data_IF_579865207859
#
_entry.id   IF_579865207859
#
_cell.length_a   1.000
_cell.length_b   1.000
_cell.length_c   1.000
_cell.angle_alpha   90.00
_cell.angle_beta   90.00
_cell.angle_gamma   90.00
#
_symmetry.space_group_name_H-M   'P 1'
#
loop_
_entity.id
_entity.type
_entity.pdbx_description
1 polymer ?
#
# COMPACT_ATOMS: atom_id res chain seq x y z
N UNK A 1 -16.36 23.21 22.71
CA UNK A 1 -16.56 24.12 21.72
C UNK A 1 -15.74 23.50 20.67
N UNK A 2 -16.03 23.17 19.53
CA UNK A 2 -15.78 22.80 18.33
C UNK A 2 -16.34 23.76 17.29
N UNK A 3 -15.72 24.20 16.21
CA UNK A 3 -15.77 24.63 15.29
C UNK A 3 -15.30 23.75 13.95
N UNK A 4 -16.18 23.66 13.32
CA UNK A 4 -16.01 23.00 11.81
C UNK A 4 -16.41 21.53 11.09
N UNK A 5 -17.95 22.24 11.63
CA UNK A 5 -18.92 21.12 10.56
C UNK A 5 -19.48 22.30 9.05
N UNK A 6 -18.71 22.47 9.33
CA UNK A 6 -19.56 24.01 8.26
C UNK A 6 -18.79 23.55 6.64
N UNK A 7 -17.78 23.00 6.43
CA UNK A 7 -17.33 23.09 4.78
C UNK A 7 -17.53 21.57 3.99
N UNK A 8 -17.98 20.59 4.48
CA UNK A 8 -18.37 19.73 3.95
C UNK A 8 -19.63 19.82 3.09
N UNK A 9 -20.22 20.63 2.94
CA UNK A 9 -21.73 20.90 2.32
C UNK A 9 -21.57 21.87 1.27
N UNK A 10 -20.63 22.20 0.92
CA UNK A 10 -20.30 23.21 -0.20
C UNK A 10 -20.16 22.65 -1.68
N UNK A 11 -19.78 21.52 -1.98
CA UNK A 11 -19.47 20.56 -2.92
C UNK A 11 -20.64 20.31 -3.37
N UNK A 12 -21.52 20.17 -3.14
CA UNK A 12 -22.79 19.23 -3.48
C UNK A 12 -23.69 19.25 -4.30
N UNK A 13 -23.64 20.64 -5.02
CA UNK A 13 -24.48 21.49 -5.71
C UNK A 13 -24.07 21.44 -6.90
N UNK A 14 -24.04 20.26 -7.79
CA UNK A 14 -24.45 20.42 -9.12
C UNK A 14 -23.52 19.41 -10.43
N UNK A 15 -23.41 17.93 -9.52
CA UNK A 15 -22.89 16.85 -10.65
C UNK A 15 -23.96 15.39 -10.15
N UNK A 16 -24.31 15.47 -11.64
CA UNK A 16 -25.85 14.74 -11.58
C UNK A 16 -25.36 12.83 -11.74
N UNK A 17 -23.93 12.70 -11.55
CA UNK A 17 -23.93 11.45 -11.24
C UNK A 17 -23.63 10.94 -9.39
N UNK A 18 -23.57 12.06 -8.91
CA UNK A 18 -23.62 12.26 -7.47
C UNK A 18 -25.45 11.19 -6.83
N UNK A 19 -26.55 11.94 -7.81
CA UNK A 19 -28.06 11.50 -7.56
C UNK A 19 -27.93 9.62 -7.38
N UNK A 20 -26.89 8.93 -8.63
CA UNK A 20 -26.56 7.60 -8.91
C UNK A 20 -25.95 6.71 -7.69
N UNK A 21 -25.42 7.12 -6.76
CA UNK A 21 -24.80 6.73 -5.86
C UNK A 21 -26.00 6.44 -4.71
N UNK A 22 -25.80 5.56 -4.30
CA UNK A 22 -26.69 5.22 -3.28
C UNK A 22 -26.46 5.79 -2.23
N UNK A 23 -27.73 5.85 -1.33
CA UNK A 23 -27.23 6.75 0.53
C UNK A 23 -26.58 5.92 1.46
N UNK A 24 -25.91 4.50 0.38
CA UNK A 24 -24.02 4.10 1.02
C UNK A 24 -23.26 4.53 1.97
N UNK A 25 -23.18 6.14 1.08
CA UNK A 25 -21.83 6.54 1.76
C UNK A 25 -21.50 6.55 3.39
N UNK A 26 -22.23 5.94 4.26
CA UNK A 26 -22.24 5.55 5.28
C UNK A 26 -21.09 4.29 5.27
N UNK A 27 -21.92 3.48 4.89
CA UNK A 27 -21.06 1.98 4.60
C UNK A 27 -19.12 2.10 4.44
N UNK A 28 -19.59 2.85 2.71
CA UNK A 28 -17.87 3.28 2.75
C UNK A 28 -17.14 4.05 3.43
N UNK A 29 -17.52 5.02 4.60
CA UNK A 29 -16.81 5.17 5.65
C UNK A 29 -15.71 4.73 6.30
N UNK A 30 -17.10 3.07 6.54
CA UNK A 30 -16.27 2.06 7.37
C UNK A 30 -14.93 1.23 7.20
N UNK A 31 -14.99 1.14 5.44
CA UNK A 31 -14.58 0.45 4.76
C UNK A 31 -13.01 0.96 4.35
N UNK A 32 -13.11 2.56 4.81
CA UNK A 32 -11.46 3.02 5.28
C UNK A 32 -10.75 3.10 6.47
N UNK A 33 -11.74 2.56 7.28
CA UNK A 33 -10.77 2.56 8.82
C UNK A 33 -10.14 0.86 8.92
N UNK A 34 -10.55 0.22 7.96
CA UNK A 34 -9.93 -0.99 7.64
C UNK A 34 -8.57 -1.01 6.80
N UNK A 35 -8.08 -0.06 6.64
CA UNK A 35 -6.76 0.49 5.67
C UNK A 35 -5.87 0.28 6.43
N UNK A 36 -5.33 -0.23 7.74
CA UNK A 36 -4.27 -0.98 8.35
C UNK A 36 -4.11 -2.11 8.11
N UNK A 37 -4.65 -3.00 7.78
CA UNK A 37 -4.20 -4.24 6.96
C UNK A 37 -3.83 -3.87 5.60
N UNK A 38 -4.05 -3.54 4.80
CA UNK A 38 -4.10 -3.18 3.49
C UNK A 38 -3.01 -2.29 2.94
N UNK A 39 -2.81 -1.23 3.73
CA UNK A 39 -1.37 -0.54 2.51
C UNK A 39 -0.22 -0.76 2.84
N UNK A 40 0.74 -0.26 3.98
CA UNK A 40 1.79 -0.38 4.47
C UNK A 40 2.08 -1.44 4.95
N UNK A 41 0.95 -2.42 5.33
CA UNK A 41 0.99 -3.26 5.62
C UNK A 41 2.14 -4.57 5.32
N UNK A 42 1.71 -4.79 3.51
CA UNK A 42 2.72 -5.58 2.82
C UNK A 42 4.11 -5.44 3.15
N UNK A 43 4.75 -3.86 2.96
CA UNK A 43 5.94 -3.27 3.37
C UNK A 43 6.46 -3.80 4.50
N UNK A 44 5.26 -3.54 5.40
CA UNK A 44 6.06 -3.59 6.83
C UNK A 44 6.14 -5.24 6.93
N UNK A 45 5.73 -5.61 6.83
CA UNK A 45 5.59 -7.57 6.74
C UNK A 45 6.89 -7.94 5.83
N UNK A 46 7.17 -7.47 4.54
CA UNK A 46 8.02 -7.62 3.83
C UNK A 46 9.48 -7.28 4.81
N UNK A 47 9.60 -6.04 5.30
CA UNK A 47 10.90 -5.50 6.03
C UNK A 47 10.81 -6.52 7.33
N UNK A 48 9.82 -6.65 7.78
CA UNK A 48 9.58 -7.43 9.74
C UNK A 48 10.16 -9.15 9.60
N UNK A 49 9.03 -9.32 8.96
CA UNK A 49 9.03 -10.85 8.86
C UNK A 49 9.88 -11.94 7.73
N UNK A 50 10.32 -10.97 6.85
CA UNK A 50 11.04 -11.39 5.51
C UNK A 50 12.79 -10.76 5.51
N UNK A 51 12.33 -9.65 6.39
CA UNK A 51 13.87 -8.66 6.38
C UNK A 51 14.42 -8.29 5.32
N UNK A 52 13.23 -7.81 4.12
CA UNK A 52 14.11 -7.24 3.15
C UNK A 52 13.96 -5.48 3.26
N UNK A 53 15.25 -4.79 2.72
CA UNK A 53 15.24 -3.57 2.69
C UNK A 53 14.84 -3.21 1.32
N UNK A 54 13.18 -1.93 1.91
CA UNK A 54 12.48 -1.50 0.43
C UNK A 54 12.96 -0.25 0.83
N UNK A 55 13.07 0.10 -0.67
CA UNK A 55 14.00 1.88 -0.70
C UNK A 55 12.89 2.44 -1.31
N UNK A 56 12.07 3.40 -1.52
CA UNK A 56 11.85 4.71 -2.46
C UNK A 56 12.63 5.67 -3.12
N UNK A 57 12.95 5.20 -4.47
CA UNK A 57 14.27 5.51 -5.10
C UNK A 57 13.43 6.63 -6.06
N UNK A 58 13.90 7.93 -6.42
CA UNK A 58 13.53 8.07 -8.01
C UNK A 58 14.38 7.90 -8.70
N UNK A 59 13.15 7.51 -9.75
CA UNK A 59 14.61 6.46 -11.00
C UNK A 59 13.58 7.81 -12.43
N UNK A 60 14.30 7.06 -13.01
CA UNK A 60 14.03 7.25 -14.97
C UNK A 60 12.08 6.12 -14.90
N UNK A 61 11.32 6.88 -15.76
CA UNK A 61 9.84 6.42 -15.72
C UNK A 61 9.66 4.97 -16.27
N UNK A 62 10.82 4.85 -17.09
CA UNK A 62 10.86 3.45 -17.30
C UNK A 62 10.97 2.01 -16.46
N UNK A 63 11.75 1.99 -15.19
CA UNK A 63 12.41 1.49 -13.62
C UNK A 63 11.44 1.63 -13.51
N UNK A 64 10.67 0.22 -13.35
CA UNK A 64 9.70 -0.15 -12.32
C UNK A 64 9.99 -0.27 -10.60
N UNK A 65 11.44 -1.06 -10.76
CA UNK A 65 11.88 -1.19 -9.45
C UNK A 65 13.03 -2.05 -10.14
N UNK A 66 13.80 -2.79 -8.58
CA UNK A 66 15.60 -3.48 -8.79
C UNK A 66 14.97 -4.02 -7.63
N UNK A 67 15.85 -5.37 -7.71
CA UNK A 67 16.21 -6.33 -6.34
C UNK A 67 17.31 -6.69 -6.71
N UNK A 68 18.18 -6.60 -5.59
CA UNK A 68 19.51 -7.40 -5.37
C UNK A 68 19.46 -7.98 -3.91
N UNK A 69 20.45 -9.06 -4.09
CA UNK A 69 20.99 -9.46 -2.78
C UNK A 69 22.55 -10.13 -2.29
N UNK A 70 22.35 -9.86 -1.32
CA UNK A 70 24.13 -10.09 -0.77
C UNK A 70 23.81 -10.91 0.64
N UNK A 71 24.41 -12.07 1.21
CA UNK A 71 24.51 -12.72 2.10
C UNK A 71 24.96 -11.69 3.38
N UNK A 72 26.04 -10.80 3.13
CA UNK A 72 25.87 -10.18 4.83
C UNK A 72 24.35 -8.88 4.62
N UNK A 73 24.30 -8.60 3.90
CA UNK A 73 23.12 -7.45 3.63
C UNK A 73 21.40 -8.41 3.42
N UNK A 74 21.48 -9.54 2.88
CA UNK A 74 20.04 -9.85 2.77
C UNK A 74 19.67 -9.28 1.53
N UNK A 75 18.51 -9.20 1.05
CA UNK A 75 17.28 -8.85 0.03
C UNK A 75 17.23 -7.52 0.37
N UNK A 76 17.54 -6.87 -0.72
CA UNK A 76 17.28 -5.14 -1.14
C UNK A 76 16.57 -4.85 -2.00
N UNK A 77 15.30 -4.14 -2.22
CA UNK A 77 14.72 -3.78 -2.95
C UNK A 77 13.96 -2.45 -2.96
N UNK A 78 14.59 -1.96 -4.83
CA UNK A 78 14.16 -0.58 -4.83
C UNK A 78 13.00 -0.38 -5.53
N UNK A 79 12.26 0.51 -5.01
CA UNK A 79 11.23 0.98 -6.23
C UNK A 79 10.55 2.35 -6.38
N UNK A 80 10.29 2.18 -7.49
CA UNK A 80 10.52 3.97 -8.48
C UNK A 80 9.19 4.64 -7.94
N UNK A 81 9.45 5.93 -6.95
CA UNK A 81 8.97 6.85 -6.12
C UNK A 81 8.47 7.37 -7.15
N UNK A 82 8.20 7.98 -8.23
CA UNK A 82 7.80 8.27 -9.70
C UNK A 82 6.57 8.20 -9.86
N UNK A 83 6.19 6.58 -9.55
CA UNK A 83 5.08 5.78 -10.03
C UNK A 83 4.21 5.90 -8.92
N UNK A 84 2.77 5.93 -9.34
CA UNK A 84 1.20 6.02 -8.64
C UNK A 84 1.82 4.89 -7.71
N UNK A 85 0.74 4.73 -6.60
CA UNK A 85 0.70 4.08 -5.65
C UNK A 85 1.00 2.57 -5.57
N UNK A 86 -0.59 2.05 -6.79
CA UNK A 86 -1.19 1.04 -7.20
C UNK A 86 -0.22 0.15 -8.19
N UNK A 87 1.20 1.43 -9.05
CA UNK A 87 2.21 0.53 -9.50
C UNK A 87 3.75 0.30 -8.44
N UNK A 88 3.66 1.36 -7.81
CA UNK A 88 4.34 0.98 -6.51
C UNK A 88 4.28 -0.37 -5.98
N UNK A 89 3.17 -0.46 -5.30
CA UNK A 89 2.72 -1.95 -4.46
C UNK A 89 2.58 -2.84 -5.50
N UNK A 90 2.10 -3.10 -6.58
CA UNK A 90 2.54 -4.49 -7.52
C UNK A 90 3.84 -4.23 -7.64
N UNK A 91 4.94 -3.20 -8.01
CA UNK A 91 6.19 -3.47 -8.40
C UNK A 91 7.00 -4.05 -7.23
N UNK A 92 6.76 -3.75 -5.86
CA UNK A 92 7.05 -4.35 -4.30
C UNK A 92 6.97 -5.77 -4.69
N UNK A 93 5.38 -6.31 -4.99
CA UNK A 93 4.76 -7.35 -4.73
C UNK A 93 5.81 -8.77 -5.98
N UNK A 94 6.17 -8.03 -7.50
CA UNK A 94 6.63 -8.66 -7.97
C UNK A 94 8.25 -8.13 -7.73
N UNK A 95 9.06 -7.61 -7.30
CA UNK A 95 10.27 -7.96 -6.90
C UNK A 95 10.47 -8.71 -5.46
N UNK A 96 9.29 -8.75 -4.85
CA UNK A 96 9.54 -10.43 -3.84
C UNK A 96 9.00 -11.25 -4.47
N UNK A 97 8.41 -11.81 -5.31
CA UNK A 97 8.31 -12.88 -6.57
C UNK A 97 9.99 -13.20 -7.03
N UNK A 98 10.70 -12.31 -7.27
CA UNK A 98 12.29 -12.09 -7.62
C UNK A 98 12.67 -12.89 -6.54
N UNK A 99 12.66 -11.98 -5.35
CA UNK A 99 14.09 -12.95 -4.20
C UNK A 99 13.01 -14.36 -4.28
N UNK A 100 12.01 -14.91 -4.11
CA UNK A 100 11.44 -16.14 -3.89
C UNK A 100 11.71 -16.67 -4.32
N UNK A 101 12.31 -16.92 -6.09
CA UNK A 101 12.88 -17.53 -7.15
C UNK A 101 14.14 -17.79 -7.51
N UNK A 102 15.25 -16.45 -7.02
CA UNK A 102 16.31 -16.30 -7.77
C UNK A 102 16.90 -15.22 -6.73
N UNK A 103 17.34 -15.21 -5.54
CA UNK A 103 17.57 -14.36 -4.69
C UNK A 103 18.85 -13.92 -5.18
N UNK A 104 19.91 -15.02 -5.57
CA UNK A 104 21.27 -14.59 -6.27
C UNK A 104 21.47 -13.43 -7.29
N UNK A 105 20.22 -13.37 -8.03
CA UNK A 105 20.23 -12.47 -9.58
C UNK A 105 19.52 -11.51 -9.42
N UNK A 106 20.68 -10.60 -9.10
CA UNK A 106 19.82 -9.16 -9.24
C UNK A 106 19.61 -9.05 -10.45
N UNK A 107 18.24 -8.03 -10.38
CA UNK A 107 17.77 -7.64 -11.60
C UNK A 107 17.26 -6.16 -11.42
N UNK A 108 16.84 -5.42 -12.68
CA UNK A 108 16.10 -4.22 -13.05
C UNK A 108 14.75 -4.77 -13.98
N UNK A 109 13.91 -4.12 -13.10
CA UNK A 109 12.28 -4.07 -13.68
C UNK A 109 12.06 -2.93 -14.68
N UNK A 110 12.21 -3.19 -16.16
CA UNK A 110 11.78 -2.14 -17.19
C UNK A 110 9.96 -1.94 -17.30
N UNK A 111 9.31 -0.98 -17.00
CA UNK A 111 8.02 -1.33 -17.79
C UNK A 111 8.00 -1.40 -19.19
N UNK A 112 7.33 -2.31 -19.71
CA UNK A 112 7.15 -2.02 -20.92
C UNK A 112 8.33 -2.28 -21.99
N UNK A 113 9.04 -4.14 -21.87
CA UNK A 113 9.55 -4.07 -22.85
C UNK A 113 8.62 -5.24 -23.52
N UNK A 114 8.75 -5.21 -25.30
CA UNK A 114 7.61 -6.13 -26.02
C UNK A 114 8.59 -7.29 -26.42
N UNK A 115 9.47 -7.31 -25.08
CA UNK A 115 10.43 -8.79 -25.79
C UNK A 115 9.85 -9.92 -25.32
N UNK A 116 10.12 -10.89 -25.70
CA UNK A 116 9.27 -12.40 -24.73
C UNK A 116 10.15 -12.66 -23.57
N UNK A 117 9.15 -12.42 -22.97
CA UNK A 117 8.77 -12.47 -21.37
C UNK A 117 8.87 -13.38 -21.26
N UNK A 118 10.43 -13.67 -19.93
CA UNK A 118 10.88 -14.41 -19.38
C UNK A 118 9.91 -15.72 -18.39
N UNK A 119 10.40 -16.77 -18.33
CA UNK A 119 9.68 -17.72 -17.72
C UNK A 119 9.18 -17.10 -16.04
N UNK A 120 10.37 -16.58 -15.36
CA UNK A 120 10.86 -15.88 -14.74
C UNK A 120 9.88 -14.41 -14.20
N UNK A 121 10.15 -13.60 -15.26
CA UNK A 121 8.97 -12.51 -15.43
C UNK A 121 7.33 -12.81 -14.97
N UNK A 122 7.10 -14.05 -15.75
CA UNK A 122 5.69 -14.15 -16.03
C UNK A 122 5.43 -14.87 -14.56
N UNK A 123 6.18 -15.63 -13.90
CA UNK A 123 6.29 -15.98 -12.24
C UNK A 123 5.84 -14.77 -11.67
N UNK A 124 7.07 -13.73 -11.51
CA UNK A 124 6.57 -12.44 -10.84
C UNK A 124 5.60 -12.11 -10.69
N UNK A 125 4.66 -11.98 -11.92
CA UNK A 125 3.62 -11.36 -12.37
C UNK A 125 2.39 -11.76 -12.05
N UNK A 126 2.61 -13.07 -12.06
CA UNK A 126 1.64 -14.08 -11.82
C UNK A 126 1.71 -14.50 -10.08
N UNK A 127 2.78 -13.96 -9.43
CA UNK A 127 3.33 -14.05 -7.92
C UNK A 127 2.29 -12.86 -7.58
N UNK A 128 2.92 -11.63 -7.84
CA UNK A 128 2.62 -10.78 -7.68
C UNK A 128 0.56 -10.09 -7.73
N UNK A 129 0.04 -10.92 -9.21
CA UNK A 129 -1.28 -10.54 -8.90
C UNK A 129 -2.03 -11.52 -8.01
N UNK A 130 -1.59 -12.65 -7.71
CA UNK A 130 -2.23 -14.03 -6.38
C UNK A 130 -2.15 -13.67 -4.79
N UNK A 131 -0.73 -12.65 -4.51
CA UNK A 131 -0.33 -12.29 -3.27
C UNK A 131 -1.16 -10.90 -3.42
N UNK A 132 -1.32 -9.81 -4.11
CA UNK A 132 -1.68 -8.93 -3.78
C UNK A 132 -3.48 -9.28 -3.71
N UNK A 133 -3.76 -9.87 -4.45
CA UNK A 133 -4.93 -10.22 -4.38
C UNK A 133 -5.65 -11.63 -4.38
N UNK A 134 -5.60 -12.07 -3.35
CA UNK A 134 -5.77 -13.92 -2.84
C UNK A 134 -7.37 -13.89 -3.09
N UNK A 135 -7.46 -14.83 -3.56
CA UNK A 135 -8.90 -15.51 -4.69
C UNK A 135 -9.84 -15.47 -3.06
N UNK A 136 -9.52 -16.45 -1.84
CA UNK A 136 -10.59 -16.63 0.02
C UNK A 136 -10.77 -15.06 -0.43
N UNK A 137 -10.06 -13.89 -0.22
CA UNK A 137 -10.12 -12.90 0.52
C UNK A 137 -10.99 -11.53 -0.33
N UNK A 138 -10.53 -11.39 -1.81
CA UNK A 138 -11.36 -10.92 -2.80
C UNK A 138 -12.49 -11.67 -2.84
N UNK A 139 -13.03 -13.05 -2.96
CA UNK A 139 -14.64 -13.06 -3.27
C UNK A 139 -14.99 -12.82 -2.12
N UNK A 140 -14.39 -13.17 -0.66
CA UNK A 140 -15.54 -12.78 0.57
C UNK A 140 -15.86 -11.40 0.35
N UNK A 141 -14.60 -10.00 -0.10
CA UNK A 141 -15.32 -8.80 -0.14
C UNK A 141 -16.36 -8.28 -1.28
N UNK A 142 -15.77 -9.25 -2.41
CA UNK A 142 -16.50 -9.04 -3.57
C UNK A 142 -18.21 -9.47 -3.17
N UNK A 143 -18.33 -10.50 -2.48
CA UNK A 143 -20.02 -11.34 -1.58
C UNK A 143 -20.73 -10.17 -0.93
N UNK A 144 -19.63 -9.89 0.20
CA UNK A 144 -19.80 -8.97 1.01
C UNK A 144 -20.56 -7.48 0.72
N UNK A 145 -19.97 -6.90 -0.69
CA UNK A 145 -20.14 -5.97 -1.15
C UNK A 145 -21.49 -6.06 -2.14
N UNK A 146 -21.52 -7.27 -2.41
CA UNK A 146 -22.57 -7.56 -3.85
C UNK A 146 -24.12 -7.73 -2.48
N UNK A 147 -23.91 -8.25 -1.57
CA UNK A 147 -25.09 -8.39 -0.75
C UNK A 147 -25.71 -7.02 0.18
N UNK A 148 -24.48 -6.02 0.29
CA UNK A 148 -24.99 -4.68 0.50
C UNK A 148 -25.30 -3.64 -0.69
N UNK A 149 -25.58 -4.00 -1.73
CA UNK A 149 -25.97 -3.09 -2.53
C UNK A 149 -27.59 -3.79 -3.25
N UNK A 150 -28.50 -3.18 -3.42
CA UNK A 150 -29.51 -3.93 -3.72
C UNK A 150 -29.78 -4.02 -4.99
N UNK A 151 -28.69 -3.25 -5.68
CA UNK A 151 -28.95 -2.64 -6.78
C UNK A 151 -27.48 -4.02 -7.72
N UNK A 152 -27.02 -4.58 -6.81
CA UNK A 152 -25.48 -5.46 -7.50
C UNK A 152 -24.69 -4.34 -7.54
N UNK A 153 -23.33 -5.50 -8.14
CA UNK A 153 -22.29 -4.40 -8.34
C UNK A 153 -21.87 -3.27 -9.46
N UNK A 154 -21.98 -1.91 -8.79
CA UNK A 154 -21.47 -1.00 -9.47
C UNK A 154 -19.74 -0.77 -9.73
N UNK A 155 -19.60 -0.08 -10.79
CA UNK A 155 -18.31 0.31 -11.01
C UNK A 155 -17.54 1.15 -10.27
N UNK A 156 -18.53 2.16 -8.81
CA UNK A 156 -18.09 2.54 -7.87
C UNK A 156 -17.45 1.65 -7.16
N UNK A 157 -18.06 0.43 -6.85
CA UNK A 157 -17.50 -0.82 -5.77
C UNK A 157 -16.43 -1.35 -6.33
N UNK A 158 -16.30 -1.11 -7.63
CA UNK A 158 -15.01 -1.59 -8.11
C UNK A 158 -13.98 -0.90 -7.76
N UNK A 159 -13.99 0.67 -8.21
CA UNK A 159 -13.16 1.42 -7.80
C UNK A 159 -12.57 1.14 -6.20
N UNK A 160 -13.29 1.18 -5.75
CA UNK A 160 -13.48 1.18 -3.93
C UNK A 160 -12.40 0.13 -3.82
N UNK A 161 -12.98 -1.48 -4.33
CA UNK A 161 -12.37 -2.64 -4.01
C UNK A 161 -10.72 -2.30 -4.40
N UNK A 162 -10.29 -2.14 -5.57
CA UNK A 162 -9.15 -1.41 -6.13
C UNK A 162 -8.34 -0.34 -5.04
N UNK A 163 -8.65 0.34 -4.86
CA UNK A 163 -8.38 0.99 -3.63
C UNK A 163 -8.11 0.58 -2.35
N UNK A 164 -8.74 -0.47 -1.95
CA UNK A 164 -8.38 -1.46 -0.82
C UNK A 164 -7.47 -1.90 -1.03
N UNK A 165 -7.33 -2.89 -2.48
CA UNK A 165 -5.98 -3.61 -2.18
C UNK A 165 -4.95 -2.82 -2.68
N UNK A 166 -4.81 -1.61 -2.82
CA UNK A 166 -3.75 -0.81 -3.59
C UNK A 166 -3.21 -1.25 -5.06
N UNK A 167 -4.13 -1.71 -5.58
CA UNK A 167 -4.33 -2.12 -6.84
C UNK A 167 -4.50 -1.12 -8.54
N UNK A 168 -4.31 -1.35 -9.61
CA UNK A 168 -4.84 -0.79 -10.28
C UNK A 168 -6.83 -1.40 -10.59
N UNK A 169 -7.46 -0.22 -10.98
CA UNK A 169 -8.83 -0.65 -11.48
C UNK A 169 -8.62 -2.24 -12.60
N UNK A 170 -7.53 -1.72 -13.61
CA UNK A 170 -7.92 -2.61 -14.47
C UNK A 170 -6.87 -3.94 -14.05
N UNK A 171 -6.31 -4.04 -12.68
CA UNK A 171 -5.76 -5.68 -12.47
C UNK A 171 -6.75 -6.24 -12.27
N UNK A 172 -7.42 -5.61 -10.52
CA UNK A 172 -8.71 -5.82 -10.02
C UNK A 172 -10.00 -6.62 -11.09
N UNK A 173 -10.33 -5.83 -12.03
CA UNK A 173 -11.15 -6.02 -13.23
C UNK A 173 -10.84 -7.62 -13.92
N UNK A 174 -9.72 -7.59 -14.30
CA UNK A 174 -9.27 -8.70 -14.64
C UNK A 174 -9.10 -9.95 -13.53
N UNK A 175 -8.80 -9.51 -12.48
CA UNK A 175 -8.53 -10.65 -11.58
C UNK A 175 -10.36 -11.12 -11.40
N UNK A 176 -11.10 -10.11 -11.30
CA UNK A 176 -12.56 -10.66 -11.08
C UNK A 176 -13.23 -11.40 -12.36
N UNK A 177 -12.70 -10.76 -13.36
CA UNK A 177 -12.89 -12.14 -15.05
C UNK A 177 -12.49 -13.60 -14.52
N UNK A 178 -11.22 -13.44 -14.32
CA UNK A 178 -10.41 -14.84 -14.15
C UNK A 178 -11.27 -15.23 -12.63
N UNK A 179 -11.96 -14.95 -11.92
CA UNK A 179 -12.50 -15.26 -10.56
C UNK A 179 -14.12 -15.46 -10.67
N UNK A 180 -14.41 -15.15 -12.15
CA UNK A 180 -15.77 -15.57 -12.93
C UNK A 180 -16.49 -14.93 -11.91
N UNK A 181 -16.29 -13.71 -11.07
CA UNK A 181 -16.65 -12.95 -10.69
C UNK A 181 -17.47 -11.58 -11.40
N UNK A 182 -17.34 -11.36 -12.26
CA UNK A 182 -17.08 -10.36 -13.50
C UNK A 182 -17.10 -11.48 -15.26
N UNK A 183 -18.06 -11.16 -15.78
CA UNK A 183 -17.71 -11.32 -17.16
C UNK A 183 -16.54 -11.27 -17.25
N UNK A 184 -16.06 -12.07 -18.51
CA UNK A 184 -15.07 -12.01 -19.10
C UNK A 184 -15.41 -10.81 -19.80
N UNK A 185 -14.08 -10.02 -20.48
CA UNK A 185 -13.97 -8.69 -21.57
C UNK A 185 -15.15 -7.82 -20.64
N UNK A 186 -15.08 -7.82 -19.61
CA UNK A 186 -15.55 -6.71 -18.82
C UNK A 186 -14.61 -5.67 -18.70
N UNK A 187 -13.25 -5.79 -19.00
CA UNK A 187 -12.63 -4.63 -18.61
C UNK A 187 -12.41 -3.72 -20.09
N UNK A 188 -12.32 -4.66 -21.26
CA UNK A 188 -12.50 -4.19 -22.61
C UNK A 188 -13.24 -3.33 -23.04
N UNK A 189 -14.69 -3.83 -22.43
CA UNK A 189 -15.97 -3.13 -22.57
C UNK A 189 -15.85 -2.00 -22.02
N UNK A 190 -15.18 -1.59 -20.80
CA UNK A 190 -15.12 -0.39 -20.10
C UNK A 190 -14.15 0.44 -20.81
N UNK A 191 -13.27 0.22 -21.21
CA UNK A 191 -12.13 1.10 -22.43
C UNK A 191 -12.95 1.29 -23.56
N UNK A 192 -13.68 0.17 -24.02
CA UNK A 192 -14.44 0.78 -25.37
C UNK A 192 -15.55 2.01 -25.51
N UNK A 193 -16.59 2.13 -24.32
CA UNK A 193 -16.62 3.01 -23.51
C UNK A 193 -16.57 4.09 -22.86
N UNK A 194 -14.74 4.16 -23.08
CA UNK A 194 -13.95 5.31 -22.46
C UNK A 194 -14.22 6.08 -21.13
N UNK A 195 -13.94 4.58 -20.63
CA UNK A 195 -14.09 4.62 -18.64
C UNK A 195 -12.53 5.22 -18.40
N UNK A 196 -12.60 6.63 -17.71
CA UNK A 196 -11.34 6.97 -17.07
C UNK A 196 -11.30 6.74 -15.94
N UNK A 197 -10.36 6.02 -15.66
CA UNK A 197 -10.33 5.51 -14.16
C UNK A 197 -10.14 6.78 -13.20
N UNK A 198 -9.21 8.38 -13.77
CA UNK A 198 -8.99 8.97 -12.79
C UNK A 198 -10.03 9.60 -12.26
N UNK A 199 -10.52 10.20 -13.48
CA UNK A 199 -12.11 10.85 -13.24
C UNK A 199 -13.02 10.49 -12.36
N UNK A 200 -13.45 8.79 -12.28
CA UNK A 200 -13.86 7.89 -11.48
C UNK A 200 -13.13 7.99 -10.20
N UNK A 201 -11.84 8.38 -9.95
CA UNK A 201 -11.17 8.17 -8.40
C UNK A 201 -11.61 9.58 -7.86
N UNK A 202 -11.68 10.63 -8.58
CA UNK A 202 -11.81 11.47 -8.46
C UNK A 202 -13.52 12.11 -7.84
N UNK A 203 -14.27 11.43 -8.57
CA UNK A 203 -15.73 11.74 -8.24
C UNK A 203 -15.94 10.65 -6.98
N UNK A 204 -15.25 9.99 -6.78
CA UNK A 204 -15.32 8.98 -5.33
C UNK A 204 -14.54 9.19 -4.27
N UNK A 205 -13.40 10.32 -4.50
CA UNK A 205 -12.53 11.32 -3.36
C UNK A 205 -11.86 10.21 -3.22
N UNK A 206 -11.20 9.22 -4.10
CA UNK A 206 -10.28 8.60 -3.89
C UNK A 206 -8.63 9.42 -4.02
N UNK A 207 -7.78 9.09 -3.45
CA UNK A 207 -6.34 9.61 -3.41
C UNK A 207 -5.67 8.56 -4.12
N UNK A 208 -5.58 8.87 -4.93
CA UNK A 208 -4.90 7.81 -6.36
C UNK A 208 -3.49 7.50 -6.29
N UNK A 209 -2.53 8.81 -5.30
CA UNK A 209 -0.96 8.69 -5.12
C UNK A 209 -0.83 9.54 -4.04
N UNK A 210 -1.30 9.14 -2.82
CA UNK A 210 -0.80 9.42 -1.51
C UNK A 210 0.77 9.43 -0.99
N UNK A 211 1.29 10.82 -0.22
CA UNK A 211 2.57 10.72 -0.45
C UNK A 211 3.21 9.64 0.23
N UNK A 212 4.71 9.11 0.13
CA UNK A 212 5.17 8.18 0.58
C UNK A 212 5.93 8.55 1.99
N UNK A 213 5.24 7.88 3.17
CA UNK A 213 5.50 8.06 3.99
C UNK A 213 6.70 7.90 4.88
N UNK A 214 7.39 6.92 4.20
CA UNK A 214 9.08 6.45 4.75
C UNK A 214 9.57 5.70 3.14
N UNK A 215 10.82 6.74 2.63
CA UNK A 215 11.13 6.81 1.54
C UNK A 215 12.72 5.66 1.53
N UNK A 216 12.91 5.36 3.00
CA UNK A 216 14.24 4.42 3.67
C UNK A 216 13.32 3.43 4.56
N UNK A 217 13.82 1.96 4.30
CA UNK A 217 13.79 1.27 5.42
C UNK A 217 13.51 1.47 6.49
N UNK A 218 11.88 1.42 7.20
CA UNK A 218 12.30 1.16 9.01
C UNK A 218 13.12 1.06 9.99
N UNK A 219 13.68 -0.28 9.76
CA UNK A 219 15.14 -0.61 10.52
C UNK A 219 16.33 0.57 10.34
N UNK A 220 16.55 0.57 8.72
CA UNK A 220 17.52 1.50 8.51
C UNK A 220 17.55 2.89 9.54
N UNK A 221 16.32 3.67 9.44
CA UNK A 221 15.72 4.70 10.21
C UNK A 221 16.21 4.57 11.81
N UNK A 222 15.83 3.50 12.31
CA UNK A 222 16.50 3.12 13.31
C UNK A 222 17.54 2.83 13.96
N UNK A 223 18.33 2.36 13.40
CA UNK A 223 19.84 1.88 13.34
C UNK A 223 20.46 2.91 13.42
N UNK A 224 20.18 4.14 12.24
CA UNK A 224 20.86 5.62 12.00
C UNK A 224 20.84 6.54 13.36
N UNK A 225 19.78 6.48 13.66
CA UNK A 225 18.85 7.17 14.86
C UNK A 225 19.77 7.00 15.96
N UNK A 226 19.69 5.37 16.33
CA UNK A 226 20.40 4.55 17.40
C UNK A 226 22.00 4.93 17.97
N UNK A 227 22.47 4.76 16.03
CA UNK A 227 24.14 5.35 16.02
C UNK A 227 24.71 6.47 16.46
N UNK A 228 23.39 7.93 16.20
CA UNK A 228 23.34 8.83 16.06
C UNK A 228 23.68 9.04 17.49
N UNK A 229 22.59 8.63 18.16
CA UNK A 229 22.28 8.70 20.00
C UNK A 229 23.77 7.81 20.82
N UNK A 230 24.45 7.07 19.84
CA UNK A 230 25.38 6.54 20.89
C UNK A 230 27.04 7.24 20.38
N UNK A 231 26.55 8.36 19.19
CA UNK A 231 28.00 9.33 19.29
C UNK A 231 28.60 8.98 18.29
N UNK A 232 27.91 7.60 17.35
CA UNK A 232 29.12 6.89 16.45
C UNK A 232 28.92 7.73 15.07
N UNK A 233 27.55 8.42 15.48
CA UNK A 233 27.33 9.59 13.68
C UNK A 233 27.21 10.83 13.95
N UNK A 234 27.94 11.80 13.53
CA UNK A 234 27.26 13.06 13.79
C UNK A 234 26.46 13.74 12.84
N UNK A 235 25.57 14.90 13.23
CA UNK A 235 24.45 15.06 12.74
C UNK A 235 24.43 15.43 11.07
N UNK A 236 25.54 16.06 10.63
CA UNK A 236 25.96 15.87 9.22
C UNK A 236 26.28 14.56 8.54
N UNK A 237 26.63 13.65 9.23
CA UNK A 237 26.42 12.02 8.68
C UNK A 237 24.98 11.46 8.74
N UNK A 238 24.50 12.03 10.46
CA UNK A 238 23.11 10.94 9.99
C UNK A 238 22.41 11.82 8.72
N UNK A 239 21.98 13.70 8.41
CA UNK A 239 21.76 14.12 7.49
C UNK A 239 21.77 13.56 5.86
N UNK A 240 23.09 12.73 5.93
CA UNK A 240 23.26 12.10 4.83
C UNK A 240 22.98 10.87 4.72
N UNK A 241 22.80 9.91 5.57
CA UNK A 241 22.18 8.92 5.56
C UNK A 241 20.89 8.88 5.48
N UNK A 242 20.29 9.79 5.91
CA UNK A 242 18.47 9.95 5.61
C UNK A 242 18.31 10.73 4.65
N UNK A 243 19.73 11.16 3.64
CA UNK A 243 18.77 11.90 2.36
C UNK A 243 18.34 13.02 2.95
N UNK A 244 18.38 13.75 3.97
CA UNK A 244 17.57 14.86 3.94
C UNK A 244 18.34 15.89 4.42
N UNK A 245 17.99 16.95 4.92
CA UNK A 245 18.81 18.48 5.90
C UNK A 245 18.85 18.44 7.03
N UNK A 246 19.77 18.89 7.32
CA UNK A 246 19.99 18.47 8.88
C UNK A 246 18.88 18.74 9.59
N UNK A 247 17.99 19.58 9.50
CA UNK A 247 16.50 20.26 10.49
C UNK A 247 15.97 18.76 10.38
N UNK A 248 15.27 18.38 8.45
CA UNK A 248 14.73 17.14 8.85
C UNK A 248 15.00 16.10 9.55
N UNK A 249 16.49 16.02 9.65
CA UNK A 249 17.12 15.13 10.42
C UNK A 249 17.08 15.14 11.60
N UNK A 250 17.20 16.36 12.83
CA UNK A 250 16.76 16.96 13.61
C UNK A 250 15.34 16.54 14.42
N UNK A 251 14.32 16.76 13.29
CA UNK A 251 13.05 16.14 13.60
C UNK A 251 13.07 14.69 13.58
N UNK A 252 13.41 13.90 12.66
CA UNK A 252 13.22 12.66 12.77
C UNK A 252 13.88 12.12 14.19
N UNK A 253 14.93 12.46 14.62
CA UNK A 253 15.31 12.37 16.14
C UNK A 253 14.52 12.55 16.97
N UNK A 254 13.34 13.21 16.98
CA UNK A 254 12.80 14.05 17.87
C UNK A 254 11.33 13.59 18.08
N UNK A 255 11.38 13.18 16.99
CA UNK A 255 9.91 12.25 16.58
C UNK A 255 9.77 11.11 16.83
N UNK A 256 11.51 10.19 16.85
CA UNK A 256 11.72 8.51 17.23
C UNK A 256 12.10 8.67 18.57
N UNK A 257 12.57 9.55 19.39
CA UNK A 257 12.64 9.60 21.02
C UNK A 257 11.24 10.32 21.66
N UNK A 258 9.90 11.10 21.13
CA UNK A 258 8.66 11.20 21.44
C UNK A 258 8.12 9.52 21.19
N UNK A 259 8.48 8.73 20.02
CA UNK A 259 7.73 7.41 20.26
C UNK A 259 8.58 6.95 21.36
N UNK A 260 9.72 6.28 21.30
CA UNK A 260 9.93 5.45 22.76
C UNK A 260 9.81 6.14 23.88
N UNK A 261 9.28 7.19 24.53
CA UNK A 261 8.98 7.94 25.49
C UNK A 261 7.23 7.23 25.85
N UNK A 262 6.72 7.29 24.67
CA UNK A 262 5.02 7.23 24.80
C UNK A 262 4.83 6.01 24.76
N UNK A 263 5.87 4.43 24.50
CA UNK A 263 5.89 3.57 24.46
C UNK A 263 6.10 3.23 26.27
N UNK A 264 7.47 4.06 26.65
CA UNK A 264 7.61 3.91 28.12
C UNK A 264 6.46 4.12 29.03
N UNK A 265 5.84 5.18 28.68
CA UNK A 265 4.56 5.82 29.27
C UNK A 265 3.66 5.25 29.56
N UNK A 266 3.24 4.42 28.54
CA UNK A 266 1.78 3.98 28.37
C UNK A 266 2.01 2.50 28.38
N UNK A 267 3.32 1.79 28.52
CA UNK A 267 3.18 0.41 28.33
C UNK A 267 2.68 -0.80 29.78
N UNK A 268 3.39 0.15 31.23
CA UNK A 268 3.53 -0.56 31.90
C UNK A 268 2.63 -0.01 32.97
N UNK A 269 2.19 0.79 33.33
CA UNK A 269 1.05 1.20 34.91
C UNK A 269 0.39 0.24 34.87
N UNK A 270 0.54 -0.79 35.06
CA UNK A 270 -0.01 -1.81 36.29
C UNK A 270 -1.37 -2.41 35.54
N UNK A 271 -1.07 -3.25 34.28
CA UNK A 271 -1.94 -4.28 34.26
C UNK A 271 -1.13 -5.92 34.49
N UNK A 272 -0.53 -5.78 35.64
CA UNK A 272 -0.65 -7.40 36.30
C UNK A 272 -1.65 -8.07 35.35
N UNK A 273 -1.32 -9.43 34.10
CA UNK A 273 -2.67 -9.70 33.63
C UNK A 273 -2.62 -11.00 34.54
N UNK A 274 -3.70 -11.09 34.73
CA UNK A 274 -4.76 -11.97 35.73
C UNK A 274 -4.35 -13.16 35.02
N UNK A 275 -3.63 -13.98 34.72
CA UNK A 275 -3.61 -14.81 33.89
C UNK A 275 -4.72 -15.95 34.46
N UNK A 276 -5.08 -15.83 35.88
CA UNK A 276 -6.22 -16.85 36.20
C UNK A 276 -7.99 -16.29 35.50
N UNK A 277 -7.74 -15.47 35.04
CA UNK A 277 -9.31 -15.07 34.24
C UNK A 277 -9.69 -15.77 33.22
N UNK A 278 -10.91 -16.46 33.22
CA UNK A 278 -11.27 -17.46 32.66
C UNK A 278 -11.69 -16.30 31.03
N UNK A 279 -11.51 -16.89 29.65
CA UNK A 279 -11.37 -15.85 28.16
C UNK A 279 -12.95 -16.21 27.85
N UNK A 280 -13.24 -17.04 28.56
CA UNK A 280 -15.36 -17.18 28.38
C UNK A 280 -15.93 -16.40 29.58
N UNK A 281 -16.13 -15.12 29.57
CA UNK A 281 -17.28 -14.52 30.40
C UNK A 281 -18.32 -13.93 29.70
N UNK A 282 -19.79 -14.66 29.54
CA UNK A 282 -21.30 -14.56 29.16
C UNK A 282 -21.42 -13.00 28.47
#
# INVERSE_FOLDING_TARGET
MCPEEGTYLAHRQGNPLLGLLPREHAHFGLWREHRGLHGDGVRERLENDVGLRIFYLPMASKIAGLFAYNDELGGCVGINSGHPRDRRHWSLAHEYGHFLTGRYQSEITFLSEKKRVSARERFADSFARHFLMPASGLNRRFTEMHRSSERGIALAHVCALADLYQVSVQALVLRLEELRRLPNGTWARLEEEGFKVRSAQQVLGIDANPPIQHLLPRRYLDLAILAYHQGKLSEGQLARMLRMDRVAARMKVEEARSRFNAEEDDTYKNLEPNLASPLGGR
#
